data_IF_551467697053
#
_entry.id   IF_551467697053
#
_cell.length_a   1.000
_cell.length_b   1.000
_cell.length_c   1.000
_cell.angle_alpha   90.00
_cell.angle_beta   90.00
_cell.angle_gamma   90.00
#
_symmetry.space_group_name_H-M   'P 1'
#
loop_
_entity.id
_entity.type
_entity.pdbx_description
1 polymer ?
#
# COMPACT_ATOMS: atom_id res chain seq x y z
N UNK A 1 13.31 4.64 39.24
CA UNK A 1 13.87 3.74 38.56
C UNK A 1 13.26 2.57 37.71
N UNK A 2 12.55 2.04 38.41
CA UNK A 2 11.85 0.64 37.67
C UNK A 2 10.48 1.12 36.42
N UNK A 3 9.95 2.12 37.12
CA UNK A 3 8.86 2.94 36.06
C UNK A 3 9.71 3.63 35.22
N UNK A 4 10.64 3.93 35.08
CA UNK A 4 11.17 4.46 33.66
C UNK A 4 11.86 3.95 32.92
N UNK A 5 12.69 2.55 33.66
CA UNK A 5 13.11 1.51 32.63
C UNK A 5 11.83 0.76 32.08
N UNK A 6 10.21 0.48 32.52
CA UNK A 6 9.47 -0.20 32.11
C UNK A 6 8.81 0.97 30.90
N UNK A 7 8.90 1.77 31.47
CA UNK A 7 8.65 3.01 30.09
C UNK A 7 9.07 3.11 29.51
N UNK A 8 10.84 3.10 29.10
CA UNK A 8 11.27 2.75 27.86
C UNK A 8 11.27 1.70 27.25
N UNK A 9 11.47 0.37 27.95
CA UNK A 9 10.92 -0.78 27.61
C UNK A 9 9.76 -0.63 26.48
N UNK A 10 8.38 0.29 27.15
CA UNK A 10 7.05 0.03 26.11
C UNK A 10 7.79 1.09 25.00
N UNK A 11 8.42 1.81 25.42
CA UNK A 11 8.53 2.84 23.88
C UNK A 11 9.41 1.83 23.17
N UNK A 12 10.48 1.19 23.48
CA UNK A 12 11.05 0.74 22.42
C UNK A 12 10.21 -1.12 21.91
N UNK A 13 9.40 -1.36 22.69
CA UNK A 13 8.93 -2.23 21.93
C UNK A 13 7.07 -1.51 21.17
N UNK A 14 6.84 -0.49 21.42
CA UNK A 14 6.20 0.27 20.00
C UNK A 14 6.79 0.51 18.95
N UNK A 15 8.29 0.66 19.00
CA UNK A 15 8.68 1.09 17.91
C UNK A 15 8.79 -0.37 16.80
N UNK A 16 8.70 -1.70 17.47
CA UNK A 16 9.23 -2.91 16.30
C UNK A 16 7.80 -3.27 15.84
N UNK A 17 6.63 -2.20 16.32
CA UNK A 17 4.94 -2.62 15.68
C UNK A 17 5.11 -2.20 14.20
N UNK A 18 4.41 -3.14 13.30
CA UNK A 18 4.90 -2.74 11.29
C UNK A 18 3.11 -1.75 11.70
N UNK A 19 3.46 -0.62 10.58
CA UNK A 19 2.81 0.58 10.61
C UNK A 19 1.30 -0.35 9.97
N UNK A 20 0.44 0.67 10.42
CA UNK A 20 -1.39 -0.18 10.33
C UNK A 20 -1.25 0.30 8.90
N UNK A 21 -1.85 -0.23 8.09
CA UNK A 21 -2.14 -0.28 6.56
C UNK A 21 -3.07 0.85 5.98
N UNK A 22 -3.92 1.00 7.21
CA UNK A 22 -4.89 2.56 6.99
C UNK A 22 -3.70 3.92 6.95
N UNK A 23 -2.70 3.78 7.75
CA UNK A 23 -1.62 4.97 8.00
C UNK A 23 -1.33 5.17 6.20
N UNK A 24 -0.95 3.70 5.90
CA UNK A 24 -0.06 3.62 4.26
C UNK A 24 -0.92 3.66 3.53
N UNK A 25 -2.31 3.98 3.55
CA UNK A 25 -2.91 3.85 2.37
C UNK A 25 -4.35 5.55 2.66
N UNK A 26 -3.25 6.16 3.56
CA UNK A 26 -4.25 7.61 4.24
C UNK A 26 -5.86 7.60 4.48
N UNK A 27 -5.99 6.51 5.20
CA UNK A 27 -7.44 6.22 5.64
C UNK A 27 -8.07 6.09 7.67
N UNK A 28 -8.67 7.17 7.32
CA UNK A 28 -8.81 7.31 8.77
C UNK A 28 -9.50 6.06 9.79
N UNK A 29 -9.57 6.24 11.12
CA UNK A 29 -9.65 5.07 11.93
C UNK A 29 -11.21 4.79 11.68
N UNK A 30 -10.93 3.52 12.44
CA UNK A 30 -12.31 2.83 12.69
C UNK A 30 -13.13 2.39 10.94
N UNK A 31 -12.26 2.22 10.22
CA UNK A 31 -12.80 1.73 9.09
C UNK A 31 -12.90 0.07 8.87
N UNK A 32 -13.62 -0.29 8.20
CA UNK A 32 -14.66 -1.68 8.54
C UNK A 32 -13.74 -2.56 7.37
N UNK A 33 -14.47 -1.96 6.09
CA UNK A 33 -14.44 -2.43 4.68
C UNK A 33 -13.96 -0.86 3.69
N UNK A 34 -13.33 -1.52 2.75
CA UNK A 34 -12.58 -0.32 1.48
C UNK A 34 -13.07 -1.25 0.46
N UNK A 35 -13.75 -1.15 -0.83
CA UNK A 35 -13.86 -1.76 -2.24
C UNK A 35 -13.34 -0.05 -2.83
N UNK A 36 -11.74 -0.40 -3.45
CA UNK A 36 -11.29 0.26 -4.44
C UNK A 36 -11.60 -0.19 -6.02
N UNK A 37 -11.82 0.86 -6.74
CA UNK A 37 -12.06 0.59 -8.15
C UNK A 37 -11.33 1.62 -9.12
N UNK A 38 -10.29 0.83 -9.93
CA UNK A 38 -9.36 1.46 -10.76
C UNK A 38 -9.93 1.59 -12.09
N UNK A 39 -10.24 2.77 -13.09
CA UNK A 39 -10.15 2.76 -14.43
C UNK A 39 -8.93 3.05 -15.11
N UNK A 40 -8.96 3.37 -16.45
CA UNK A 40 -8.50 3.97 -17.12
C UNK A 40 -9.33 5.10 -17.99
N UNK A 41 -9.49 6.17 -18.42
CA UNK A 41 -9.53 6.81 -18.76
C UNK A 41 -8.89 7.59 -20.42
N UNK A 42 -9.54 7.03 -21.36
CA UNK A 42 -9.55 7.09 -22.70
C UNK A 42 -10.25 7.67 -23.18
N UNK A 43 -9.93 9.15 -24.26
CA UNK A 43 -11.24 9.58 -24.90
C UNK A 43 -12.16 9.70 -24.09
N UNK A 44 -12.17 10.49 -22.72
CA UNK A 44 -13.32 10.23 -21.57
C UNK A 44 -13.83 9.46 -21.54
N UNK A 45 -13.68 7.96 -22.20
CA UNK A 45 -14.81 6.93 -21.55
C UNK A 45 -13.96 6.02 -20.63
N UNK A 46 -14.53 5.79 -19.33
CA UNK A 46 -14.08 5.07 -18.38
C UNK A 46 -14.31 2.90 -18.58
N UNK A 47 -13.03 3.10 -18.70
CA UNK A 47 -12.63 1.34 -18.70
C UNK A 47 -12.09 0.99 -17.42
N UNK A 48 -13.16 -0.14 -16.68
CA UNK A 48 -12.90 -0.30 -15.03
C UNK A 48 -11.36 -1.64 -15.98
N UNK A 49 -10.33 -1.36 -14.69
CA UNK A 49 -9.55 -2.18 -15.14
C UNK A 49 -9.30 -3.23 -13.96
N UNK A 50 -9.73 -2.72 -12.71
CA UNK A 50 -9.50 -3.34 -11.69
C UNK A 50 -10.43 -3.86 -10.64
N UNK A 51 -10.47 -4.01 -9.59
CA UNK A 51 -11.75 -4.10 -8.65
C UNK A 51 -10.99 -5.03 -7.08
N UNK A 52 -10.86 -3.67 -6.29
CA UNK A 52 -10.47 -4.42 -4.89
C UNK A 52 -10.90 -4.47 -3.59
N UNK A 53 -11.34 -5.40 -2.88
CA UNK A 53 -12.27 -5.64 -1.96
C UNK A 53 -11.35 -5.72 -0.68
N UNK A 54 -11.30 -5.13 0.59
CA UNK A 54 -10.54 -5.08 1.56
C UNK A 54 -11.44 -4.84 2.30
N UNK A 55 -11.20 -6.17 3.84
CA UNK A 55 -11.54 -5.59 5.05
C UNK A 55 -10.44 -5.63 5.88
N UNK A 56 -10.91 -4.87 7.04
CA UNK A 56 -10.32 -4.37 7.93
C UNK A 56 -10.34 -4.87 9.22
N UNK A 57 -9.01 -4.70 10.29
CA UNK A 57 -9.16 -5.31 11.62
C UNK A 57 -9.67 -3.85 12.17
N UNK A 58 -10.08 -4.41 13.44
CA UNK A 58 -10.25 -3.14 14.84
C UNK A 58 -9.08 -2.04 14.74
N UNK A 59 -7.66 -3.13 14.21
CA UNK A 59 -6.73 -1.76 14.42
C UNK A 59 -6.09 -1.35 13.29
N UNK A 60 -6.82 -1.24 12.12
CA UNK A 60 -6.62 -0.29 10.80
C UNK A 60 -5.72 -1.40 10.34
N UNK A 61 -5.46 -2.65 10.42
CA UNK A 61 -4.67 -3.49 9.69
C UNK A 61 -5.34 -4.85 9.01
N UNK A 62 -5.25 -4.80 7.34
CA UNK A 62 -5.61 -5.48 6.40
C UNK A 62 -5.93 -6.92 6.47
N UNK A 63 -7.19 -7.29 7.13
CA UNK A 63 -6.95 -9.22 7.78
C UNK A 63 -7.14 -9.90 6.02
N UNK A 64 -7.83 -9.25 4.62
CA UNK A 64 -7.96 -10.03 4.02
C UNK A 64 -8.34 -8.85 2.72
N UNK A 65 -7.81 -9.22 1.78
CA UNK A 65 -7.90 -8.50 0.57
C UNK A 65 -8.30 -9.68 -0.79
N UNK A 66 -9.26 -9.06 -1.70
CA UNK A 66 -9.39 -9.62 -3.10
C UNK A 66 -9.26 -8.76 -4.25
N UNK A 67 -8.18 -8.98 -5.37
CA UNK A 67 -8.61 -7.91 -6.41
C UNK A 67 -8.78 -8.80 -7.78
N UNK A 68 -9.90 -8.24 -8.33
CA UNK A 68 -10.54 -8.93 -9.40
C UNK A 68 -10.15 -8.07 -11.18
N UNK A 69 -10.43 -8.74 -11.57
CA UNK A 69 -10.13 -7.66 -13.06
C UNK A 69 -11.42 -7.17 -13.33
N UNK A 70 -11.47 -6.82 -14.27
CA UNK A 70 -12.76 -5.66 -15.16
C UNK A 70 -13.79 -7.13 -15.41
N UNK A 71 -13.13 -8.17 -15.58
CA UNK A 71 -14.32 -9.62 -16.17
C UNK A 71 -14.26 -9.96 -15.35
N UNK A 72 -13.86 -10.16 -13.80
CA UNK A 72 -14.30 -10.79 -12.82
C UNK A 72 -13.62 -12.08 -12.61
N UNK A 73 -12.52 -12.11 -13.55
CA UNK A 73 -11.28 -13.15 -12.89
C UNK A 73 -10.21 -12.77 -11.81
N UNK A 74 -10.23 -13.78 -10.84
CA UNK A 74 -9.01 -13.87 -10.01
C UNK A 74 -7.47 -12.98 -10.11
N UNK A 75 -7.48 -11.53 -9.73
CA UNK A 75 -6.09 -11.13 -10.17
C UNK A 75 -5.44 -12.00 -8.79
N UNK A 76 -5.47 -11.49 -7.27
CA UNK A 76 -4.59 -11.73 -6.81
C UNK A 76 -5.91 -11.71 -5.44
N UNK A 77 -5.57 -12.81 -4.34
CA UNK A 77 -5.97 -12.73 -2.90
C UNK A 77 -5.20 -12.99 -1.88
N UNK A 78 -5.42 -11.89 -1.08
CA UNK A 78 -4.57 -11.93 0.02
C UNK A 78 -4.86 -11.93 1.69
N UNK A 79 -4.39 -12.52 2.62
CA UNK A 79 -4.88 -13.46 3.85
C UNK A 79 -4.29 -12.42 4.96
N UNK A 80 -4.41 -11.90 5.48
CA UNK A 80 -3.41 -12.12 6.80
C UNK A 80 -3.55 -13.51 8.07
N UNK A 81 -2.25 -14.14 8.06
CA UNK A 81 -1.65 -14.62 9.17
C UNK A 81 -1.09 -14.15 10.54
N UNK A 82 -1.02 -15.12 11.69
CA UNK A 82 -0.35 -14.42 12.64
C UNK A 82 1.03 -13.42 12.29
N UNK A 83 1.88 -14.11 11.59
CA UNK A 83 2.94 -14.22 11.53
C UNK A 83 3.71 -13.97 10.25
N UNK A 84 2.29 -13.14 9.20
CA UNK A 84 3.05 -13.57 7.57
C UNK A 84 1.57 -12.92 6.98
N UNK A 85 1.60 -13.02 5.40
CA UNK A 85 0.57 -12.60 4.68
C UNK A 85 0.54 -13.59 3.80
N UNK A 86 -0.57 -14.51 3.48
CA UNK A 86 -0.63 -15.21 1.96
C UNK A 86 -1.09 -14.32 1.32
N UNK A 87 -0.09 -14.39 -0.28
CA UNK A 87 -0.73 -14.07 -1.52
C UNK A 87 -1.06 -15.14 -2.42
N UNK A 88 -2.68 -15.67 -2.70
CA UNK A 88 -2.60 -16.21 -3.98
C UNK A 88 -2.49 -15.75 -5.39
N UNK A 89 -2.21 -16.62 -6.59
CA UNK A 89 -2.73 -16.37 -7.78
C UNK A 89 -3.41 -16.93 -8.33
N UNK A 90 -4.14 -16.86 -9.55
CA UNK A 90 -4.62 -17.68 -10.06
C UNK A 90 -3.80 -18.81 -10.91
N UNK A 91 -2.59 -18.64 -11.39
CA UNK A 91 -2.02 -19.40 -11.87
C UNK A 91 -0.36 -19.88 -11.39
N UNK A 92 -0.48 -19.57 -10.10
CA UNK A 92 1.08 -19.36 -9.28
C UNK A 92 0.80 -20.15 -8.30
N UNK A 93 2.08 -20.51 -7.21
CA UNK A 93 1.93 -21.14 -5.89
C UNK A 93 2.12 -20.10 -5.60
N UNK A 94 1.37 -20.22 -3.79
CA UNK A 94 1.24 -19.20 -2.91
C UNK A 94 2.16 -18.66 -2.53
N UNK A 95 1.88 -17.00 -2.26
CA UNK A 95 3.43 -16.44 -1.52
C UNK A 95 3.13 -16.65 0.06
N UNK A 96 4.18 -16.73 0.22
CA UNK A 96 4.44 -16.82 1.57
C UNK A 96 5.22 -14.94 2.18
N UNK A 97 4.66 -14.57 2.55
CA UNK A 97 4.91 -12.76 2.76
C UNK A 97 5.45 -12.26 4.15
N UNK A 98 6.45 -12.03 4.44
CA UNK A 98 7.36 -11.95 6.20
C UNK A 98 7.45 -10.37 5.73
N UNK A 99 6.89 -9.88 7.25
CA UNK A 99 7.11 -8.28 6.92
C UNK A 99 8.51 -8.70 8.93
N UNK A 100 9.86 -8.01 8.27
CA UNK A 100 10.44 -7.47 9.18
C UNK A 100 10.71 -6.31 9.72
N UNK A 101 10.63 -5.81 10.99
CA UNK A 101 11.20 -4.24 11.21
C UNK A 101 12.47 -4.18 10.79
N UNK A 102 12.91 -2.84 11.00
CA UNK A 102 14.14 -2.46 10.61
C UNK A 102 14.14 -1.01 11.17
N UNK A 103 15.57 -0.59 11.94
CA UNK A 103 15.81 0.95 11.90
C UNK A 103 15.12 1.79 11.16
N UNK A 104 15.09 2.90 11.77
CA UNK A 104 14.53 3.90 10.71
C UNK A 104 13.19 4.35 10.46
N UNK A 105 12.26 3.48 11.21
CA UNK A 105 10.94 3.44 10.44
C UNK A 105 10.88 3.17 8.97
N UNK A 106 11.41 1.49 9.09
CA UNK A 106 11.54 0.77 7.58
C UNK A 106 11.25 -0.69 8.17
N UNK A 107 10.12 -1.38 7.34
CA UNK A 107 9.88 -2.39 6.81
C UNK A 107 10.48 -3.42 5.89
N UNK A 108 10.91 -4.45 5.69
CA UNK A 108 11.76 -5.22 4.43
C UNK A 108 10.72 -6.50 4.40
N UNK A 109 9.77 -6.49 2.88
CA UNK A 109 8.63 -7.72 3.57
C UNK A 109 9.27 -8.18 2.27
N UNK A 110 9.38 -9.60 2.66
CA UNK A 110 10.21 -10.23 2.01
C UNK A 110 9.08 -11.84 1.29
N UNK A 111 8.61 -12.35 0.22
CA UNK A 111 7.90 -13.18 0.00
C UNK A 111 9.03 -14.75 -0.56
N UNK A 112 8.08 -15.45 -0.47
CA UNK A 112 8.88 -16.86 -0.57
C UNK A 112 7.55 -17.54 -1.25
N UNK A 113 8.16 -18.71 -2.56
CA UNK A 113 7.31 -19.63 -2.63
C UNK A 113 7.96 -20.78 -1.53
N UNK A 114 6.93 -21.70 -1.50
CA UNK A 114 7.02 -22.88 -0.29
C UNK A 114 8.25 -22.69 0.92
N UNK A 115 7.96 -21.30 1.63
CA UNK A 115 8.78 -20.77 2.76
C UNK A 115 10.00 -20.83 2.42
N UNK A 116 10.67 -20.87 1.07
CA UNK A 116 12.48 -21.09 1.53
C UNK A 116 12.88 -19.94 0.15
N UNK A 117 12.14 -20.50 -1.02
CA UNK A 117 12.74 -19.41 -2.53
C UNK A 117 12.31 -18.13 -2.25
N UNK A 118 12.76 -17.24 -2.03
CA UNK A 118 12.63 -15.94 -2.05
C UNK A 118 12.38 -15.43 -3.75
N UNK A 119 10.49 -15.09 -3.71
CA UNK A 119 10.71 -14.36 -4.90
C UNK A 119 10.60 -12.76 -5.38
N UNK A 120 10.21 -12.52 -3.89
CA UNK A 120 9.89 -10.46 -4.53
C UNK A 120 10.74 -10.06 -3.25
N UNK A 121 11.18 -8.76 -2.83
CA UNK A 121 11.51 -8.34 -1.47
C UNK A 121 11.13 -6.37 -1.72
N UNK A 122 10.52 -5.94 -0.92
CA UNK A 122 9.94 -4.46 -0.95
C UNK A 122 10.26 -4.27 0.40
N UNK A 123 10.96 -2.96 0.29
CA UNK A 123 11.35 -2.35 1.18
C UNK A 123 11.23 -0.79 1.50
N UNK A 124 9.72 -0.92 2.68
CA UNK A 124 9.03 0.42 2.75
C UNK A 124 9.95 1.51 3.50
N UNK A 125 9.80 2.79 3.48
CA UNK A 125 10.54 3.72 4.25
C UNK A 125 9.48 4.72 5.09
N UNK A 126 9.03 4.89 6.05
CA UNK A 126 7.99 5.79 6.62
C UNK A 126 8.11 6.89 6.86
N UNK A 127 7.20 8.02 6.72
CA UNK A 127 7.58 9.31 7.37
C UNK A 127 7.33 8.59 8.78
N UNK A 128 7.02 9.76 9.86
CA UNK A 128 7.00 9.63 11.43
C UNK A 128 5.41 9.86 11.30
N UNK A 129 4.63 10.11 10.59
CA UNK A 129 2.97 9.70 10.77
C UNK A 129 2.35 8.88 9.88
N UNK A 130 3.63 7.42 9.67
CA UNK A 130 3.45 6.45 9.52
C UNK A 130 2.86 6.45 7.76
N UNK A 131 2.90 7.44 6.91
CA UNK A 131 2.46 7.42 5.37
C UNK A 131 3.96 7.21 4.86
N UNK A 132 3.61 6.25 3.43
CA UNK A 132 4.75 5.94 2.63
C UNK A 132 5.84 7.13 2.62
N UNK A 133 6.89 7.00 3.02
CA UNK A 133 8.18 7.99 2.13
C UNK A 133 8.36 7.25 0.50
N UNK A 134 9.36 6.16 0.59
CA UNK A 134 9.35 5.84 -0.02
C UNK A 134 8.95 4.73 -0.39
N UNK A 135 9.29 3.57 -1.72
CA UNK A 135 9.45 2.41 -1.47
C UNK A 135 10.18 1.60 -2.32
N UNK A 136 11.24 0.92 -1.77
CA UNK A 136 12.17 0.27 -3.02
C UNK A 136 11.97 -0.92 -3.48
N UNK A 137 12.59 -1.63 -4.61
CA UNK A 137 12.18 -2.93 -5.18
C UNK A 137 13.56 -3.69 -5.13
N UNK A 138 13.98 -4.49 -4.69
CA UNK A 138 15.11 -5.14 -4.57
C UNK A 138 15.41 -6.59 -5.77
N UNK A 139 14.30 -6.74 -6.30
CA UNK A 139 14.07 -7.53 -8.06
C UNK A 139 13.63 -6.30 -9.32
N UNK A 140 14.59 -7.21 -10.26
CA UNK A 140 14.59 -6.17 -11.29
C UNK A 140 12.89 -5.81 -11.88
N UNK A 141 12.64 -4.95 -12.00
CA UNK A 141 13.70 -3.46 -12.59
C UNK A 141 13.94 -2.97 -11.91
N UNK A 142 14.26 -3.04 -10.13
CA UNK A 142 15.46 -2.07 -9.36
C UNK A 142 14.47 -0.50 -9.57
N UNK A 143 13.12 -0.42 -9.20
CA UNK A 143 12.99 0.63 -9.09
C UNK A 143 12.41 1.38 -8.36
N UNK A 144 12.70 2.79 -7.36
CA UNK A 144 12.39 3.46 -6.21
C UNK A 144 11.63 4.32 -6.56
N UNK A 145 10.17 4.10 -5.49
CA UNK A 145 8.64 5.26 -5.38
C UNK A 145 9.38 5.61 -4.49
N UNK A 146 8.96 7.05 -5.05
CA UNK A 146 8.94 8.64 -3.74
C UNK A 146 7.45 9.02 -4.02
N UNK A 147 7.04 9.09 -2.56
CA UNK A 147 5.88 9.54 -2.50
C UNK A 147 5.96 10.63 -1.88
N UNK A 148 5.67 11.84 -2.38
CA UNK A 148 5.44 13.12 -2.07
C UNK A 148 3.99 13.50 -1.39
N UNK A 149 3.48 14.32 -0.46
CA UNK A 149 2.28 15.07 0.10
C UNK A 149 2.70 16.34 -0.15
N UNK A 150 0.97 16.74 -0.27
CA UNK A 150 0.73 18.19 -0.17
C UNK A 150 -0.44 18.29 0.94
N UNK A 151 -0.47 19.00 1.68
CA UNK A 151 -1.46 19.26 3.09
C UNK A 151 -1.92 18.11 3.71
N UNK A 152 -0.86 17.03 3.83
CA UNK A 152 -1.31 15.88 4.45
C UNK A 152 -1.56 14.36 3.33
N UNK A 153 -2.16 15.12 2.36
CA UNK A 153 -2.59 14.31 0.84
C UNK A 153 -1.64 13.86 0.16
N UNK A 154 -1.70 12.72 -0.72
CA UNK A 154 -0.29 12.24 -1.63
C UNK A 154 -1.20 13.19 -2.65
N UNK A 155 0.31 13.94 -3.59
CA UNK A 155 0.31 15.00 -4.36
C UNK A 155 0.88 14.31 -5.78
N UNK A 156 2.11 13.60 -5.18
CA UNK A 156 2.99 12.92 -6.75
C UNK A 156 4.08 11.08 -6.08
N UNK A 157 3.96 10.52 -6.73
CA UNK A 157 4.95 9.52 -6.99
C UNK A 157 6.13 9.88 -8.27
N UNK A 158 7.25 9.70 -7.72
CA UNK A 158 8.16 9.93 -8.53
C UNK A 158 8.96 8.49 -8.67
N UNK A 159 9.29 8.14 -9.98
CA UNK A 159 9.25 6.59 -10.42
C UNK A 159 10.90 6.84 -10.46
N UNK A 160 12.21 6.01 -10.05
CA UNK A 160 13.46 5.88 -10.24
C UNK A 160 13.87 5.08 -10.43
N UNK A 161 15.10 4.54 -11.32
CA UNK A 161 15.67 3.21 -11.74
C UNK A 161 16.53 2.63 -10.69
N UNK A 162 17.70 1.95 -10.68
CA UNK A 162 18.75 1.76 -10.43
C UNK A 162 19.57 2.81 -9.98
N UNK A 163 19.90 3.53 -11.54
CA UNK A 163 21.05 4.76 -11.60
C UNK A 163 20.14 6.08 -11.49
N UNK A 164 19.03 5.76 -10.46
CA UNK A 164 18.39 7.31 -10.14
C UNK A 164 18.19 8.24 -11.53
N UNK A 165 17.79 7.79 -12.08
CA UNK A 165 16.96 8.30 -13.28
C UNK A 165 15.66 8.31 -13.12
N UNK A 166 15.24 9.67 -13.39
CA UNK A 166 13.69 9.75 -13.39
C UNK A 166 12.78 8.13 -14.40
N UNK A 167 11.96 7.25 -14.25
CA UNK A 167 11.57 6.51 -15.22
C UNK A 167 10.13 7.45 -15.29
N UNK A 168 9.32 7.76 -14.58
CA UNK A 168 7.89 8.54 -14.79
C UNK A 168 7.91 8.69 -13.22
N UNK A 169 6.92 10.12 -13.74
CA UNK A 169 6.13 10.68 -12.17
C UNK A 169 4.55 10.29 -13.27
N UNK A 170 3.94 10.20 -11.49
CA UNK A 170 2.81 10.41 -11.53
C UNK A 170 2.17 10.94 -10.51
N UNK A 171 1.21 12.13 -11.31
CA UNK A 171 0.80 13.14 -10.37
C UNK A 171 -0.86 12.79 -9.80
N UNK A 172 -1.19 13.34 -8.75
CA UNK A 172 -1.75 12.69 -8.36
C UNK A 172 -3.04 13.92 -7.35
N UNK A 173 -4.36 13.52 -8.14
CA UNK A 173 -5.13 14.71 -7.25
C UNK A 173 -6.57 14.40 -6.76
N UNK A 174 -6.81 14.66 -5.64
CA UNK A 174 -8.12 13.90 -4.77
C UNK A 174 -9.08 14.62 -5.11
N UNK A 175 -10.20 14.73 -5.62
CA UNK A 175 -11.24 15.21 -6.14
C UNK A 175 -12.48 15.44 -5.51
N UNK A 176 -12.36 14.48 -4.31
CA UNK A 176 -13.23 14.52 -3.23
C UNK A 176 -13.00 13.55 -2.32
N UNK A 177 -13.25 14.24 -1.03
CA UNK A 177 -13.26 13.68 0.12
C UNK A 177 -14.63 13.32 0.64
N UNK A 178 -14.36 12.18 1.87
CA UNK A 178 -15.43 11.78 3.03
C UNK A 178 -15.21 12.63 3.80
N UNK A 179 -16.39 12.64 5.11
CA UNK A 179 -16.60 13.24 6.20
C UNK A 179 -15.81 13.44 6.98
N UNK A 180 -14.70 11.93 6.95
CA UNK A 180 -13.36 11.51 8.00
C UNK A 180 -12.46 11.74 7.37
N UNK A 181 -11.92 12.51 5.88
CA UNK A 181 -11.01 13.10 5.29
C UNK A 181 -10.35 12.06 4.38
N UNK A 182 -10.91 10.66 4.19
CA UNK A 182 -10.32 9.85 3.08
C UNK A 182 -10.82 10.19 1.89
N UNK A 183 -9.83 10.05 0.91
CA UNK A 183 -9.68 10.17 -0.23
C UNK A 183 -10.88 9.27 -1.50
N UNK A 184 -12.12 9.32 -1.50
CA UNK A 184 -13.08 8.81 -2.48
C UNK A 184 -12.85 8.30 -4.12
N UNK A 185 -12.35 9.73 -4.34
CA UNK A 185 -12.23 9.94 -5.62
C UNK A 185 -10.49 10.61 -6.05
N UNK A 186 -10.00 9.78 -6.43
CA UNK A 186 -8.59 10.23 -6.91
C UNK A 186 -8.32 10.35 -8.37
N UNK A 187 -7.38 11.47 -9.17
CA UNK A 187 -7.05 11.20 -10.78
C UNK A 187 -5.25 11.37 -10.52
N UNK A 188 -5.24 10.08 -11.10
CA UNK A 188 -3.63 9.66 -11.41
C UNK A 188 -3.34 9.88 -12.85
N UNK A 189 -2.14 10.44 -12.84
CA UNK A 189 -1.81 11.11 -14.49
C UNK A 189 -0.30 10.41 -14.35
N UNK A 190 0.11 9.83 -15.77
CA UNK A 190 1.54 9.35 -15.85
C UNK A 190 2.15 10.49 -16.31
N UNK A 191 3.23 11.28 -16.30
CA UNK A 191 3.92 12.58 -17.03
C UNK A 191 4.08 11.78 -18.41
N UNK A 192 5.00 10.41 -18.37
CA UNK A 192 5.78 10.04 -19.46
C UNK A 192 4.66 9.18 -20.43
N UNK A 193 3.38 8.74 -20.11
CA UNK A 193 2.72 8.22 -21.15
C UNK A 193 1.73 9.02 -21.54
N UNK A 194 1.04 10.20 -20.44
CA UNK A 194 -0.34 11.04 -20.33
C UNK A 194 -1.17 10.25 -19.71
N UNK A 195 -1.15 8.67 -19.66
CA UNK A 195 -2.22 7.71 -19.36
C UNK A 195 -3.13 8.57 -17.86
N UNK A 196 -3.89 8.51 -18.12
CA UNK A 196 -5.09 8.74 -16.73
C UNK A 196 -5.75 7.52 -16.30
N UNK A 197 -5.58 7.77 -14.93
CA UNK A 197 -6.39 6.77 -14.05
C UNK A 197 -7.42 7.46 -13.37
N UNK A 198 -8.46 6.57 -12.84
CA UNK A 198 -9.47 7.43 -11.50
C UNK A 198 -9.84 6.16 -11.02
N UNK A 199 -9.43 6.54 -9.99
CA UNK A 199 -9.50 5.55 -8.42
C UNK A 199 -10.18 5.94 -8.24
N UNK A 200 -11.47 4.99 -7.76
CA UNK A 200 -12.94 5.37 -6.59
C UNK A 200 -12.75 4.46 -5.51
N UNK A 201 -12.88 4.66 -4.55
CA UNK A 201 -13.00 4.19 -2.70
C UNK A 201 -14.28 4.21 -2.30
N UNK A 202 -14.83 3.38 -2.24
CA UNK A 202 -15.93 3.00 -1.30
C UNK A 202 -15.65 2.25 0.12
N UNK A 203 -15.39 3.61 1.02
CA UNK A 203 -14.98 3.26 2.55
C UNK A 203 -16.24 3.04 3.48
N UNK A 204 -16.63 1.68 4.24
CA UNK A 204 -17.43 1.34 5.14
C UNK A 204 -17.12 1.73 6.15
N UNK A 205 -17.64 2.35 7.27
CA UNK A 205 -17.09 2.45 8.88
C UNK A 205 -18.05 1.81 10.00
N UNK A 206 -17.43 1.61 11.16
CA UNK A 206 -18.28 1.20 12.15
C UNK A 206 -18.74 2.23 12.70
#
# INVERSE_FOLDING_TARGET
>A
MRVLFISILLLTVQSCATKKDIKKLLLPEGIKSATEEIYSVVNNQKMLLQKKEMVFTRNGRIKYSKTVDASGNLVQETKKKLWFVVEKYPNKEPYYCKTRWKPNQRERISCYTQKQYKQNESIYHYNSDGSINKTTDNFSPFCTQYFYYTDKKLSKITIKNKNDTIVDEILITCEANDEKGACLKQTRISTKTNNKQEILLFPSYD
#
